data_IF_345395791730
#
_entry.id   IF_345395791730
#
_cell.length_a   1.000
_cell.length_b   1.000
_cell.length_c   1.000
_cell.angle_alpha   90.00
_cell.angle_beta   90.00
_cell.angle_gamma   90.00
#
_symmetry.space_group_name_H-M   'P 1'
#
loop_
_entity.id
_entity.type
_entity.pdbx_description
1 polymer ?
#
# COMPACT_ATOMS: atom_id res chain seq x y z
N UNK A 1 -19.60 5.78 18.43
CA UNK A 1 -20.25 5.06 17.51
C UNK A 1 -21.04 6.27 17.19
N UNK A 2 -21.43 7.14 18.03
CA UNK A 2 -22.48 7.75 17.84
C UNK A 2 -22.58 9.44 16.86
N UNK A 3 -21.46 9.71 15.69
CA UNK A 3 -21.46 10.78 15.26
C UNK A 3 -22.07 10.72 13.97
N UNK A 4 -23.44 11.69 13.14
CA UNK A 4 -23.87 11.06 12.68
C UNK A 4 -22.97 11.38 11.30
N UNK A 5 -22.10 12.07 10.73
CA UNK A 5 -20.84 11.95 10.41
C UNK A 5 -20.17 11.07 9.94
N UNK A 6 -19.85 10.20 10.96
CA UNK A 6 -19.16 8.80 10.70
C UNK A 6 -19.99 7.81 9.84
N UNK A 7 -20.87 8.01 10.18
CA UNK A 7 -22.01 7.09 9.76
C UNK A 7 -22.52 7.26 7.79
N UNK A 8 -22.12 8.89 7.63
CA UNK A 8 -21.89 9.33 6.29
C UNK A 8 -20.48 8.81 5.42
N UNK A 9 -19.50 9.32 6.50
CA UNK A 9 -17.89 9.05 5.89
C UNK A 9 -18.30 7.23 5.40
N UNK A 10 -18.34 6.41 6.34
CA UNK A 10 -18.45 5.28 6.45
C UNK A 10 -19.32 4.54 4.93
N UNK A 11 -20.74 5.00 4.84
CA UNK A 11 -21.38 5.04 4.12
C UNK A 11 -21.05 5.19 2.39
N UNK A 12 -20.33 6.48 2.01
CA UNK A 12 -19.60 7.07 1.15
C UNK A 12 -18.81 5.86 0.61
N UNK A 13 -17.86 5.62 1.99
CA UNK A 13 -16.77 4.64 1.58
C UNK A 13 -17.20 3.56 1.02
N UNK A 14 -17.57 2.62 1.55
CA UNK A 14 -18.53 1.41 1.45
C UNK A 14 -18.93 1.33 -0.05
N UNK A 15 -19.41 2.46 -0.15
CA UNK A 15 -20.99 2.59 -1.78
C UNK A 15 -19.57 2.58 -2.49
N UNK A 16 -18.74 3.16 -2.40
CA UNK A 16 -17.82 3.75 -3.77
C UNK A 16 -17.55 2.69 -4.18
N UNK A 17 -16.37 2.02 -3.07
CA UNK A 17 -16.11 0.48 -2.88
C UNK A 17 -16.70 -0.60 -3.91
N UNK A 18 -18.29 -0.68 -3.19
CA UNK A 18 -19.30 -1.56 -3.85
C UNK A 18 -19.43 -0.87 -5.33
N UNK A 19 -19.70 0.55 -5.42
CA UNK A 19 -19.95 0.97 -6.95
C UNK A 19 -19.26 0.34 -7.89
N UNK A 20 -17.52 0.52 -7.23
CA UNK A 20 -16.24 -0.04 -8.41
C UNK A 20 -16.03 -1.35 -8.50
N UNK A 21 -16.58 -2.06 -7.77
CA UNK A 21 -16.87 -4.00 -8.01
C UNK A 21 -17.67 -3.42 -9.05
N UNK A 22 -19.02 -3.38 -8.87
CA UNK A 22 -20.03 -3.60 -9.74
C UNK A 22 -19.77 -2.75 -11.52
N UNK A 23 -18.97 -1.99 -10.87
CA UNK A 23 -18.69 -1.86 -12.75
C UNK A 23 -17.84 -2.14 -12.75
N UNK A 24 -16.61 -3.14 -12.81
CA UNK A 24 -15.54 -3.98 -12.81
C UNK A 24 -16.40 -5.35 -13.26
N UNK A 25 -17.03 -5.58 -12.92
CA UNK A 25 -18.10 -7.14 -13.09
C UNK A 25 -18.41 -6.68 -14.38
N UNK A 26 -19.54 -5.68 -14.03
CA UNK A 26 -20.12 -5.35 -15.34
C UNK A 26 -18.98 -4.78 -17.13
N UNK A 27 -18.29 -4.35 -16.57
CA UNK A 27 -17.29 -4.72 -17.63
C UNK A 27 -16.49 -5.86 -18.28
N UNK A 28 -16.85 -7.31 -17.54
CA UNK A 28 -16.66 -8.48 -17.21
C UNK A 28 -15.15 -8.63 -16.81
N UNK A 29 -14.77 -7.78 -16.00
CA UNK A 29 -13.57 -8.06 -15.02
C UNK A 29 -13.56 -9.29 -13.70
N UNK A 30 -12.31 -9.63 -13.27
CA UNK A 30 -12.28 -10.29 -12.23
C UNK A 30 -12.45 -9.66 -10.81
N UNK A 31 -12.75 -10.39 -9.89
CA UNK A 31 -13.00 -9.93 -8.52
C UNK A 31 -11.34 -9.91 -7.97
N UNK A 32 -10.30 -10.37 -8.79
CA UNK A 32 -9.17 -10.62 -8.48
C UNK A 32 -8.58 -9.59 -8.75
N UNK A 33 -9.22 -8.74 -9.93
CA UNK A 33 -8.40 -7.51 -10.86
C UNK A 33 -9.09 -6.46 -9.89
N UNK A 34 -10.11 -6.38 -9.56
CA UNK A 34 -10.71 -5.15 -8.76
C UNK A 34 -9.95 -5.07 -7.58
N UNK A 35 -9.87 -6.06 -6.69
CA UNK A 35 -8.74 -6.17 -5.80
C UNK A 35 -7.26 -5.43 -6.14
N UNK A 36 -7.14 -6.11 -7.28
CA UNK A 36 -5.59 -5.27 -7.67
C UNK A 36 -5.77 -4.17 -7.96
N UNK A 37 -7.03 -3.41 -8.55
CA UNK A 37 -6.65 -2.22 -8.59
C UNK A 37 -6.89 -1.12 -7.31
N UNK A 38 -7.68 -1.97 -6.33
CA UNK A 38 -7.82 -1.23 -4.77
C UNK A 38 -6.10 -1.11 -4.68
N UNK A 39 -5.69 -2.06 -4.28
CA UNK A 39 -3.91 -2.19 -4.37
C UNK A 39 -3.57 -0.58 -4.77
N UNK A 40 -3.11 -0.96 -6.35
CA UNK A 40 -2.98 -0.04 -7.37
C UNK A 40 -3.38 1.53 -7.23
N UNK A 41 -4.52 1.60 -6.01
CA UNK A 41 -4.64 3.39 -6.14
C UNK A 41 -4.01 3.81 -4.68
N UNK A 42 -3.85 2.69 -3.78
CA UNK A 42 -3.21 2.50 -2.43
C UNK A 42 -1.44 3.45 -3.07
N UNK A 43 -0.82 2.39 -4.06
CA UNK A 43 0.04 2.76 -4.50
C UNK A 43 0.46 4.16 -5.34
N UNK A 44 -0.35 4.59 -6.00
CA UNK A 44 -0.36 5.71 -6.72
C UNK A 44 -0.15 6.79 -5.75
N UNK A 45 -1.20 6.45 -4.56
CA UNK A 45 -1.25 7.76 -3.67
C UNK A 45 -0.36 7.96 -2.57
N UNK A 46 0.50 6.98 -2.61
CA UNK A 46 1.51 6.54 -1.42
C UNK A 46 2.72 6.84 -2.27
N UNK A 47 2.55 7.14 -3.09
CA UNK A 47 4.29 6.99 -4.03
C UNK A 47 4.50 7.84 -5.48
N UNK A 48 3.24 7.62 -6.62
CA UNK A 48 3.23 8.28 -8.00
C UNK A 48 2.77 9.88 -7.36
N UNK A 49 2.11 10.42 -6.33
CA UNK A 49 1.75 11.32 -6.18
C UNK A 49 2.83 12.35 -5.08
N UNK A 50 3.22 11.43 -4.46
CA UNK A 50 4.60 12.10 -3.70
C UNK A 50 5.59 13.13 -4.82
N UNK A 51 6.19 11.49 -5.62
CA UNK A 51 7.16 11.91 -6.24
C UNK A 51 6.72 12.98 -7.16
N UNK A 52 5.41 12.96 -7.61
CA UNK A 52 4.98 14.12 -8.65
C UNK A 52 5.13 15.48 -7.96
N UNK A 53 4.59 15.60 -6.84
CA UNK A 53 4.69 16.64 -6.14
C UNK A 53 6.49 17.30 -6.48
N UNK A 54 7.00 16.30 -6.04
CA UNK A 54 8.56 16.67 -5.70
C UNK A 54 8.84 16.92 -7.31
N UNK A 55 8.48 16.75 -7.99
CA UNK A 55 9.24 16.59 -9.65
C UNK A 55 8.83 17.89 -10.18
N UNK A 56 7.37 18.73 -9.68
CA UNK A 56 6.52 20.04 -10.01
C UNK A 56 7.67 20.81 -9.36
N UNK A 57 7.93 20.84 -7.94
CA UNK A 57 8.33 21.81 -7.07
C UNK A 57 9.96 21.74 -7.50
N UNK A 58 10.68 20.95 -8.08
CA UNK A 58 12.46 20.97 -8.17
C UNK A 58 11.84 21.84 -9.68
N UNK A 59 10.94 21.46 -10.67
CA UNK A 59 10.76 22.08 -11.92
C UNK A 59 10.94 23.39 -11.22
N UNK A 60 9.85 23.94 -10.32
CA UNK A 60 9.49 25.72 -10.22
C UNK A 60 10.70 26.61 -9.83
N UNK A 61 11.48 25.40 -9.02
CA UNK A 61 12.82 26.03 -8.74
C UNK A 61 13.88 25.73 -9.54
N UNK A 62 13.86 25.51 -10.60
CA UNK A 62 14.99 25.57 -11.94
C UNK A 62 15.85 24.11 -11.41
N UNK A 63 15.59 23.52 -10.85
CA UNK A 63 17.13 22.35 -10.56
C UNK A 63 16.62 21.36 -11.31
N UNK A 64 15.32 21.64 -12.40
CA UNK A 64 14.90 20.06 -13.15
C UNK A 64 14.61 20.22 -14.26
N UNK A 65 15.58 20.02 -15.15
CA UNK A 65 14.53 19.53 -16.37
C UNK A 65 13.94 18.56 -16.64
N UNK A 66 12.48 18.38 -16.61
CA UNK A 66 11.48 16.82 -16.52
C UNK A 66 11.76 16.88 -17.56
N UNK A 67 12.13 15.73 -18.31
CA UNK A 67 11.77 14.82 -19.43
C UNK A 67 11.11 13.74 -19.50
N UNK A 68 10.19 13.16 -20.79
CA UNK A 68 9.83 11.90 -20.22
C UNK A 68 10.78 11.05 -20.96
N UNK A 69 11.04 10.12 -20.08
CA UNK A 69 11.87 9.23 -20.68
C UNK A 69 11.12 8.07 -21.11
N UNK A 70 11.14 7.44 -22.19
CA UNK A 70 10.57 6.57 -22.81
C UNK A 70 11.10 5.18 -22.28
N UNK A 71 10.33 4.54 -21.84
CA UNK A 71 10.63 2.97 -21.06
C UNK A 71 10.02 1.56 -22.22
N UNK A 72 11.43 1.53 -22.20
CA UNK A 72 10.88 0.04 -23.09
C UNK A 72 9.80 -0.66 -22.40
N UNK A 73 8.81 -1.29 -22.91
CA UNK A 73 7.73 -2.11 -22.72
C UNK A 73 8.08 -4.02 -23.01
N UNK A 74 9.47 -3.86 -23.09
CA UNK A 74 9.95 -5.24 -23.20
C UNK A 74 9.55 -6.08 -21.86
N UNK A 75 8.51 -6.84 -22.01
CA UNK A 75 8.20 -8.04 -21.43
C UNK A 75 8.82 -9.16 -21.65
N UNK A 76 9.42 -9.54 -20.02
CA UNK A 76 9.71 -11.34 -20.16
C UNK A 76 9.01 -12.18 -20.67
N UNK A 77 8.83 -12.96 -21.19
CA UNK A 77 7.92 -14.18 -20.84
C UNK A 77 7.36 -14.75 -19.76
N UNK A 78 7.89 -15.19 -18.75
CA UNK A 78 7.69 -14.88 -17.71
C UNK A 78 6.63 -14.20 -16.86
N UNK A 79 7.40 -12.61 -16.71
CA UNK A 79 6.28 -11.59 -16.31
C UNK A 79 5.23 -11.74 -17.21
N UNK A 80 4.96 -11.89 -18.53
CA UNK A 80 3.65 -11.84 -19.22
C UNK A 80 2.31 -13.09 -18.65
N UNK A 81 3.55 -13.93 -18.19
CA UNK A 81 2.18 -15.10 -17.73
C UNK A 81 1.72 -15.02 -16.10
N UNK A 82 3.22 -14.15 -15.34
CA UNK A 82 2.31 -13.67 -13.80
C UNK A 82 1.21 -12.50 -14.37
N UNK A 83 1.55 -11.51 -15.44
CA UNK A 83 0.21 -10.66 -15.73
C UNK A 83 -1.15 -11.48 -15.95
N UNK A 84 -0.71 -12.63 -16.65
CA UNK A 84 -2.32 -13.03 -17.15
C UNK A 84 -2.58 -13.46 -15.86
N UNK A 85 -2.41 -14.38 -14.97
CA UNK A 85 -2.25 -14.86 -13.54
C UNK A 85 -2.78 -13.64 -12.64
N UNK A 86 -3.05 -11.99 -12.97
CA UNK A 86 -2.97 -11.22 -12.23
C UNK A 86 -2.35 -11.40 -11.21
N UNK A 87 -1.12 -11.71 -11.22
CA UNK A 87 -0.34 -11.41 -10.09
C UNK A 87 0.82 -10.24 -10.15
N UNK A 88 0.84 -9.45 -9.00
CA UNK A 88 1.76 -7.87 -8.79
C UNK A 88 3.44 -8.34 -9.06
N UNK A 89 3.65 -7.37 -10.13
CA UNK A 89 5.00 -7.41 -10.18
C UNK A 89 6.02 -6.42 -9.58
N UNK A 90 7.16 -6.63 -8.85
CA UNK A 90 7.62 -5.73 -8.10
C UNK A 90 9.30 -5.59 -8.46
N UNK A 91 9.92 -6.73 -9.86
CA UNK A 91 10.94 -6.72 -10.19
C UNK A 91 11.55 -4.99 -10.43
N UNK A 92 10.80 -4.04 -10.78
CA UNK A 92 11.84 -3.42 -11.47
C UNK A 92 12.55 -2.67 -10.12
N UNK A 93 13.62 -2.04 -9.65
CA UNK A 93 14.50 -1.31 -9.17
C UNK A 93 13.94 0.05 -9.10
N UNK A 94 12.97 0.45 -8.97
CA UNK A 94 12.61 1.93 -8.40
C UNK A 94 12.33 2.04 -7.41
N UNK A 95 12.89 3.87 -6.85
CA UNK A 95 12.26 4.22 -5.65
C UNK A 95 11.10 4.70 -5.36
N UNK A 96 10.19 4.66 -6.08
CA UNK A 96 8.72 5.08 -6.01
C UNK A 96 8.49 3.64 -5.00
N UNK A 97 8.62 2.47 -5.49
CA UNK A 97 8.25 0.85 -4.48
C UNK A 97 8.72 1.68 -3.02
N UNK A 98 9.70 3.10 -2.47
CA UNK A 98 10.27 2.68 -0.71
C UNK A 98 9.31 3.71 -0.23
N UNK A 99 8.29 4.51 -0.59
CA UNK A 99 7.49 4.84 0.47
C UNK A 99 6.06 3.67 0.64
N UNK A 100 5.30 2.91 -0.35
CA UNK A 100 4.00 2.37 -0.18
C UNK A 100 4.67 1.16 0.81
N UNK A 101 5.73 0.64 0.26
CA UNK A 101 6.27 -0.70 1.13
C UNK A 101 6.99 -0.27 2.82
N UNK A 102 7.51 1.00 2.83
CA UNK A 102 7.90 1.78 4.08
C UNK A 102 6.20 1.73 5.10
N UNK A 103 5.20 2.49 4.24
CA UNK A 103 4.27 2.31 5.39
C UNK A 103 3.10 1.58 5.40
N UNK A 104 3.30 -0.07 4.37
CA UNK A 104 2.13 -1.36 4.55
C UNK A 104 3.57 -1.74 5.94
N UNK A 105 4.96 -1.87 5.78
CA UNK A 105 5.70 -2.45 7.27
C UNK A 105 4.97 -1.50 8.50
N UNK A 106 5.42 -0.04 8.64
CA UNK A 106 4.49 0.49 9.63
C UNK A 106 3.27 0.43 10.10
N UNK A 107 2.26 -0.38 9.01
CA UNK A 107 0.71 -0.50 9.52
C UNK A 107 0.90 -2.02 9.88
N UNK A 108 1.73 -2.70 9.27
CA UNK A 108 1.44 -3.95 9.91
C UNK A 108 2.24 -3.95 11.34
N UNK A 109 3.04 -3.21 11.95
CA UNK A 109 3.73 -3.27 13.20
C UNK A 109 2.62 -2.00 14.09
N UNK A 110 1.62 -1.17 13.83
CA UNK A 110 0.76 -0.51 14.29
C UNK A 110 -0.39 -2.06 14.24
N UNK A 111 -1.04 -2.64 13.42
CA UNK A 111 -2.00 -3.64 13.43
C UNK A 111 -2.00 -4.72 14.66
N UNK A 112 -0.37 -5.10 14.61
CA UNK A 112 0.20 -5.75 15.74
C UNK A 112 0.18 -5.39 16.78
N UNK A 113 0.92 -4.21 17.39
CA UNK A 113 0.84 -3.60 18.73
C UNK A 113 -0.59 -3.35 19.68
N UNK A 114 -1.04 -3.20 18.42
CA UNK A 114 -2.94 -2.79 18.37
C UNK A 114 -3.59 -4.34 18.92
N UNK A 115 -3.44 -5.13 18.18
CA UNK A 115 -3.84 -6.28 18.96
C UNK A 115 -3.26 -6.90 20.14
N UNK A 116 -2.11 -6.73 20.34
CA UNK A 116 -1.07 -6.95 21.73
C UNK A 116 -1.62 -6.17 22.40
N UNK A 117 -1.98 -4.85 22.60
CA UNK A 117 -2.97 -4.31 23.66
C UNK A 117 -4.27 -4.57 23.73
N UNK A 118 -4.99 -4.93 22.88
CA UNK A 118 -6.56 -5.71 22.88
C UNK A 118 -6.40 -6.92 23.68
N UNK A 119 -5.70 -8.01 23.23
CA UNK A 119 -4.83 -9.27 24.68
C UNK A 119 -4.89 -8.87 26.08
N UNK A 120 -3.98 -7.54 25.83
CA UNK A 120 -3.75 -7.13 27.31
C UNK A 120 -4.77 -6.66 27.77
N UNK A 121 -5.34 -5.38 27.58
CA UNK A 121 -6.06 -5.43 28.34
C UNK A 121 -7.71 -5.28 28.43
N UNK A 122 -7.88 -6.19 27.34
CA UNK A 122 -9.34 -6.95 27.36
C UNK A 122 -10.63 -6.51 26.53
N UNK A 123 -11.78 -6.18 26.81
CA UNK A 123 -12.41 -5.63 25.96
C UNK A 123 -12.66 -4.70 25.75
N UNK A 124 -11.89 -3.44 26.88
CA UNK A 124 -12.36 -2.08 27.06
C UNK A 124 -11.03 -1.42 26.00
N UNK A 125 -10.05 -2.70 25.89
CA UNK A 125 -9.31 -1.92 24.51
C UNK A 125 -9.69 -2.16 23.51
N UNK A 126 -10.58 -2.94 23.65
CA UNK A 126 -11.32 -3.22 22.04
C UNK A 126 -12.15 -2.67 21.73
N UNK A 127 -13.04 -1.78 22.48
CA UNK A 127 -14.21 -0.59 22.30
C UNK A 127 -13.72 0.78 22.10
N UNK A 128 -12.10 0.91 22.64
CA UNK A 128 -11.52 2.36 22.34
C UNK A 128 -10.74 1.83 20.83
N UNK A 129 -10.19 1.08 20.82
CA UNK A 129 -9.56 0.38 19.29
C UNK A 129 -10.20 -0.22 18.27
N UNK A 130 -11.45 -0.42 18.21
CA UNK A 130 -11.75 -1.36 17.42
C UNK A 130 -11.93 -1.06 15.79
N UNK A 131 -12.13 0.44 15.49
CA UNK A 131 -12.22 0.72 14.32
C UNK A 131 -10.16 1.15 13.64
N UNK A 132 -9.42 1.48 14.38
CA UNK A 132 -8.40 1.22 14.26
C UNK A 132 -7.65 -0.61 13.81
N UNK A 133 -8.01 -1.29 14.10
CA UNK A 133 -7.67 -2.31 14.72
C UNK A 133 -8.38 -2.89 12.76
N UNK A 134 -9.80 -2.65 12.51
CA UNK A 134 -10.07 -3.46 11.42
C UNK A 134 -9.62 -2.19 10.45
N UNK A 135 -9.60 -0.72 10.18
CA UNK A 135 -8.97 -0.05 9.23
C UNK A 135 -7.47 -0.90 8.78
N UNK A 136 -6.55 -1.26 10.18
CA UNK A 136 -5.07 -1.09 10.24
C UNK A 136 -5.31 -2.20 9.82
N UNK A 137 -6.15 -3.63 9.88
CA UNK A 137 -6.45 -4.79 9.29
C UNK A 137 -6.15 -5.35 7.72
N UNK A 138 -7.26 -4.15 7.47
CA UNK A 138 -7.53 -4.12 5.65
C UNK A 138 -6.58 -3.43 4.92
N UNK A 139 -5.85 -2.73 5.60
CA UNK A 139 -4.69 -2.32 4.84
C UNK A 139 -3.53 -3.26 5.05
N UNK A 140 -3.42 -4.12 6.16
CA UNK A 140 -2.29 -5.09 5.62
C UNK A 140 -2.88 -6.46 5.24
N UNK A 141 -4.39 -6.60 4.96
CA UNK A 141 -4.64 -8.16 3.89
C UNK A 141 -4.18 -6.88 2.47
N UNK A 142 -4.83 -5.66 1.99
CA UNK A 142 -4.47 -5.43 0.75
C UNK A 142 -2.78 -5.19 0.50
N UNK A 143 -2.38 -5.03 1.77
CA UNK A 143 -0.82 -5.00 1.44
C UNK A 143 0.04 -6.50 1.30
N UNK A 144 -0.63 -7.82 1.42
CA UNK A 144 0.10 -8.98 1.50
C UNK A 144 0.87 -9.36 -0.17
N UNK A 145 0.57 -8.93 -1.37
CA UNK A 145 1.62 -8.92 -1.99
C UNK A 145 2.98 -8.50 -2.12
N UNK A 146 3.16 -7.17 -1.17
CA UNK A 146 4.08 -6.46 -0.55
C UNK A 146 4.75 -7.39 0.19
N UNK A 147 4.01 -7.71 1.41
CA UNK A 147 5.21 -9.17 2.22
C UNK A 147 5.60 -9.78 1.59
N UNK A 148 4.73 -10.43 0.71
CA UNK A 148 4.89 -11.91 -0.05
C UNK A 148 6.31 -11.25 -1.24
N UNK A 149 6.03 -10.48 -1.85
CA UNK A 149 7.41 -9.66 -2.82
C UNK A 149 8.74 -9.83 -1.90
N UNK A 150 8.62 -9.24 -0.59
CA UNK A 150 9.84 -8.89 0.17
C UNK A 150 10.65 -10.16 0.61
N UNK A 151 9.32 -10.98 1.54
CA UNK A 151 9.97 -11.73 2.26
C UNK A 151 9.40 -13.27 1.70
N UNK A 152 8.54 -13.73 0.86
CA UNK A 152 8.40 -15.03 0.67
C UNK A 152 8.74 -15.25 -0.76
N UNK A 153 8.68 -14.59 -1.85
CA UNK A 153 8.77 -15.06 -3.30
C UNK A 153 10.35 -14.98 -3.87
N UNK A 154 10.56 -15.94 -3.97
CA UNK A 154 12.01 -16.25 -4.93
C UNK A 154 12.05 -16.42 -5.98
N UNK A 155 11.00 -15.72 -6.99
CA UNK A 155 11.28 -15.78 -8.62
C UNK A 155 11.27 -14.16 -8.95
N UNK A 156 11.36 -14.11 -9.87
CA UNK A 156 11.89 -12.82 -10.91
C UNK A 156 11.00 -11.87 -10.71
N UNK A 157 10.19 -11.83 -9.90
CA UNK A 157 8.75 -10.91 -9.51
C UNK A 157 8.78 -10.55 -8.36
N UNK A 158 9.98 -10.80 -7.05
CA UNK A 158 10.29 -10.37 -5.81
C UNK A 158 10.54 -9.09 -6.00
N UNK A 159 10.23 -8.47 -4.90
CA UNK A 159 11.22 -6.99 -4.99
C UNK A 159 12.25 -6.62 -4.70
N UNK A 160 12.90 -6.21 -5.38
CA UNK A 160 14.72 -5.69 -4.98
C UNK A 160 15.38 -5.66 -3.96
N UNK A 161 16.11 -6.62 -3.09
CA UNK A 161 16.28 -6.50 -2.21
C UNK A 161 17.12 -4.57 -1.62
N UNK A 162 17.52 -4.36 -2.45
CA UNK A 162 18.22 -2.96 -2.01
C UNK A 162 16.42 -1.94 -1.62
N UNK A 163 15.52 -1.86 -2.42
CA UNK A 163 14.14 -1.47 -1.77
C UNK A 163 13.63 -2.01 -0.49
N UNK A 164 14.18 -3.51 -0.50
CA UNK A 164 13.37 -3.91 0.83
C UNK A 164 14.29 -3.86 1.87
N UNK A 165 15.29 -3.53 2.08
CA UNK A 165 16.67 -3.02 3.47
C UNK A 165 16.24 -1.44 3.32
N UNK A 166 16.05 -0.30 2.59
CA UNK A 166 15.80 0.93 2.87
C UNK A 166 14.63 1.37 3.21
N UNK A 167 13.33 0.00 2.84
CA UNK A 167 12.51 0.48 3.27
C UNK A 167 12.09 -0.26 4.40
N UNK A 168 12.65 -1.25 5.19
CA UNK A 168 12.61 -1.52 6.25
C UNK A 168 13.57 -0.53 7.59
N UNK A 169 14.55 -0.33 6.78
CA UNK A 169 15.57 0.65 7.35
C UNK A 169 14.83 1.91 8.01
N UNK A 170 14.52 2.83 7.18
CA UNK A 170 13.18 3.86 7.15
C UNK A 170 12.08 3.54 8.09
N UNK A 171 11.27 2.25 8.14
CA UNK A 171 9.99 1.80 9.09
C UNK A 171 10.76 1.75 10.51
N UNK A 172 11.86 1.17 10.69
CA UNK A 172 12.85 0.71 12.01
C UNK A 172 12.70 2.35 12.26
N UNK A 173 13.12 3.48 11.91
CA UNK A 173 13.79 4.60 12.09
C UNK A 173 12.26 5.57 12.55
N UNK A 174 11.18 5.08 11.84
CA UNK A 174 10.03 6.14 12.15
C UNK A 174 9.76 5.36 13.62
N UNK A 175 9.41 3.85 13.45
CA UNK A 175 8.77 3.33 14.76
C UNK A 175 9.61 3.59 15.96
N UNK A 176 11.13 3.87 15.77
CA UNK A 176 11.78 4.47 16.90
C UNK A 176 11.82 5.72 17.32
N UNK A 177 11.45 6.76 16.76
CA UNK A 177 11.09 8.35 16.84
C UNK A 177 9.98 8.41 17.51
N UNK A 178 9.00 7.56 16.67
CA UNK A 178 7.62 7.32 17.52
C UNK A 178 7.79 7.10 18.63
N UNK A 179 8.28 6.26 18.90
CA UNK A 179 8.68 5.19 20.53
C UNK A 179 8.93 6.48 21.71
N UNK A 180 10.16 7.76 21.21
CA UNK A 180 10.47 8.46 21.81
C UNK A 180 9.43 9.54 22.22
N UNK A 181 8.36 9.70 21.52
CA UNK A 181 7.26 10.24 22.17
C UNK A 181 6.13 9.98 22.78
N UNK A 182 6.14 8.55 22.95
CA UNK A 182 5.30 7.61 24.07
C UNK A 182 5.93 7.00 25.40
#
# INVERSE_FOLDING_TARGET
ASDPWFKVFAFLGMGSHVFSLVELIWAKGTFKMWWNETRMWMFKGSSSYLFSVIVIILKLLGVSESGFEITSKVIDEEASKRYEQEIMEFAVPSPMFIPPTTLALLNLYCFIRGFTVVLSEGLGALDRLALQIVISGYISVISIPVFEAQFIRKDKGRMPTSITVRSLCLALALVYVFSLWI
#
